data_IF_849616401564
#
_entry.id   IF_849616401564
#
_cell.length_a   1.000
_cell.length_b   1.000
_cell.length_c   1.000
_cell.angle_alpha   90.00
_cell.angle_beta   90.00
_cell.angle_gamma   90.00
#
_symmetry.space_group_name_H-M   'P 1'
#
loop_
_entity.id
_entity.type
_entity.pdbx_description
1 polymer ?
#
# COMPACT_ATOMS: atom_id res chain seq x y z
N UNK A 1 28.28 -14.90 -25.52
CA UNK A 1 27.11 -14.26 -25.36
C UNK A 1 27.45 -13.40 -25.24
N UNK A 2 27.66 -12.37 -25.87
CA UNK A 2 27.53 -10.93 -25.96
C UNK A 2 26.16 -9.99 -25.92
N UNK A 3 25.73 -9.70 -24.38
CA UNK A 3 25.08 -8.88 -23.77
C UNK A 3 24.90 -7.61 -24.32
N UNK A 4 24.31 -7.27 -24.82
CA UNK A 4 24.75 -5.45 -25.41
C UNK A 4 24.25 -4.88 -23.95
N UNK A 5 24.69 -3.50 -22.86
CA UNK A 5 23.99 -3.47 -22.29
C UNK A 5 22.79 -2.76 -22.77
N UNK A 6 21.49 -3.14 -22.00
CA UNK A 6 20.42 -2.72 -22.44
C UNK A 6 20.63 -1.64 -22.09
N UNK A 7 20.42 -0.10 -22.87
CA UNK A 7 19.75 1.46 -22.38
C UNK A 7 18.60 1.37 -21.51
N UNK A 8 18.48 1.51 -20.48
CA UNK A 8 17.54 1.99 -19.38
C UNK A 8 16.29 2.72 -20.54
N UNK A 9 15.27 1.55 -20.72
CA UNK A 9 14.18 1.85 -21.29
C UNK A 9 13.06 3.00 -20.22
N UNK A 10 12.81 4.26 -21.07
CA UNK A 10 11.87 4.62 -20.47
C UNK A 10 10.89 5.43 -21.13
N UNK A 11 9.55 5.61 -20.38
CA UNK A 11 8.21 5.71 -21.01
C UNK A 11 7.74 6.76 -20.32
N UNK A 12 6.72 7.62 -21.12
CA UNK A 12 6.28 9.33 -20.32
C UNK A 12 4.68 8.39 -20.17
N UNK A 13 3.88 9.67 -19.24
CA UNK A 13 2.46 9.37 -19.13
C UNK A 13 1.87 9.70 -20.15
N UNK A 14 0.64 9.62 -20.93
CA UNK A 14 0.24 9.62 -22.44
C UNK A 14 -1.35 10.21 -21.93
N UNK A 15 -1.81 11.42 -22.28
CA UNK A 15 -3.04 12.44 -22.00
C UNK A 15 -3.80 11.27 -22.73
N UNK A 16 -4.97 10.48 -22.83
CA UNK A 16 -5.67 9.15 -23.61
C UNK A 16 -6.65 10.02 -24.05
N UNK A 17 -6.97 11.55 -24.47
CA UNK A 17 -8.04 12.62 -24.52
C UNK A 17 -7.05 13.43 -25.72
N UNK A 18 -5.56 13.27 -25.68
CA UNK A 18 -4.50 13.91 -26.66
C UNK A 18 -4.08 13.11 -27.70
N UNK A 19 -3.70 11.79 -27.12
CA UNK A 19 -2.65 11.43 -27.38
C UNK A 19 -1.29 11.73 -27.17
N UNK A 20 -0.99 12.79 -26.47
CA UNK A 20 0.23 13.38 -26.14
C UNK A 20 0.81 13.21 -24.82
N UNK A 21 2.16 12.53 -24.94
CA UNK A 21 2.83 12.75 -23.83
C UNK A 21 3.32 13.82 -23.21
N UNK A 22 3.26 13.25 -21.68
CA UNK A 22 3.66 14.69 -20.96
C UNK A 22 4.13 13.91 -19.94
N UNK A 23 4.69 15.26 -18.50
CA UNK A 23 5.28 14.74 -17.93
C UNK A 23 6.93 14.36 -17.46
N UNK A 24 7.56 14.13 -16.88
CA UNK A 24 8.93 13.23 -16.71
C UNK A 24 9.14 11.89 -17.14
N UNK A 25 10.17 11.64 -18.05
CA UNK A 25 10.64 10.91 -18.35
C UNK A 25 11.21 9.44 -17.01
N UNK A 26 10.31 8.33 -17.49
CA UNK A 26 10.57 7.62 -16.10
C UNK A 26 11.22 6.36 -16.57
N UNK A 27 12.14 6.35 -15.77
CA UNK A 27 13.10 4.74 -16.30
C UNK A 27 11.91 3.68 -15.51
N UNK A 28 12.21 2.80 -17.10
CA UNK A 28 11.81 0.89 -16.20
C UNK A 28 13.18 0.79 -15.55
N UNK A 29 12.29 -0.30 -13.99
CA UNK A 29 13.42 -0.78 -13.26
C UNK A 29 13.84 -2.16 -13.72
N UNK A 30 15.17 -2.19 -13.99
CA UNK A 30 15.86 -3.54 -14.27
C UNK A 30 15.05 -4.50 -13.14
N UNK A 31 15.25 -6.07 -13.74
CA UNK A 31 14.92 -6.82 -12.58
C UNK A 31 15.92 -7.07 -11.32
N UNK A 32 17.22 -6.62 -11.66
CA UNK A 32 17.91 -6.03 -10.21
C UNK A 32 17.79 -5.09 -9.46
N UNK A 33 16.96 -3.82 -9.77
CA UNK A 33 16.14 -3.07 -9.31
C UNK A 33 14.91 -3.64 -8.25
N UNK A 34 14.17 -4.21 -9.43
CA UNK A 34 13.21 -5.19 -8.19
C UNK A 34 13.56 -6.15 -7.33
N UNK A 35 14.78 -6.67 -7.58
CA UNK A 35 14.86 -7.86 -6.53
C UNK A 35 15.97 -6.63 -5.39
N UNK A 36 16.57 -5.70 -5.41
CA UNK A 36 16.86 -4.77 -4.40
C UNK A 36 15.78 -3.97 -3.75
N UNK A 37 14.34 -3.85 -4.43
CA UNK A 37 13.37 -3.06 -3.74
C UNK A 37 13.11 -4.63 -2.73
N UNK A 38 12.39 -5.66 -3.04
CA UNK A 38 12.02 -6.89 -2.53
C UNK A 38 12.57 -7.04 -1.42
N UNK A 39 14.19 -6.90 -1.38
CA UNK A 39 15.45 -7.05 -0.34
C UNK A 39 14.93 -6.28 0.78
N UNK A 40 15.03 -5.43 0.29
CA UNK A 40 14.75 -3.96 1.37
C UNK A 40 13.25 -3.79 2.20
N UNK A 41 12.25 -4.49 1.84
CA UNK A 41 11.24 -4.67 2.17
C UNK A 41 11.11 -5.75 3.01
N UNK A 42 11.83 -6.71 2.87
CA UNK A 42 12.22 -8.01 3.29
C UNK A 42 12.24 -7.66 4.73
N UNK A 43 13.88 -6.83 4.59
CA UNK A 43 14.72 -6.31 5.63
C UNK A 43 13.84 -5.92 6.98
N UNK A 44 12.59 -5.12 6.73
CA UNK A 44 11.71 -4.55 7.18
C UNK A 44 10.63 -4.96 7.67
N UNK A 45 10.86 -6.60 6.95
CA UNK A 45 9.57 -7.04 7.37
C UNK A 45 9.32 -7.45 9.32
N UNK A 46 10.02 -7.49 9.87
CA UNK A 46 9.94 -8.17 11.49
C UNK A 46 9.93 -6.95 12.29
N UNK A 47 10.23 -5.60 11.52
CA UNK A 47 10.43 -4.78 12.58
C UNK A 47 8.61 -4.00 12.39
N UNK A 48 8.43 -3.99 11.22
CA UNK A 48 7.03 -3.23 10.75
C UNK A 48 5.85 -4.54 11.58
N UNK A 49 6.28 -5.81 11.29
CA UNK A 49 5.51 -6.90 12.09
C UNK A 49 5.26 -6.22 13.86
N UNK A 50 5.72 -6.73 14.10
CA UNK A 50 6.51 -5.46 15.61
C UNK A 50 5.68 -4.36 16.12
N UNK A 51 5.06 -3.48 15.00
CA UNK A 51 4.48 -2.74 15.42
C UNK A 51 3.04 -2.95 16.07
N UNK A 52 3.25 -2.05 17.15
CA UNK A 52 1.35 -1.73 17.94
C UNK A 52 0.59 -1.47 17.21
N UNK A 53 -0.67 -2.17 17.51
CA UNK A 53 -2.05 -1.64 16.97
C UNK A 53 -2.06 -0.02 16.78
N UNK A 54 -1.69 0.62 17.82
CA UNK A 54 -1.94 1.83 18.05
C UNK A 54 -1.15 2.29 17.01
N UNK A 55 0.56 2.38 16.51
CA UNK A 55 1.49 2.75 15.34
C UNK A 55 0.73 2.82 14.25
N UNK A 56 0.66 1.85 13.77
CA UNK A 56 -0.32 1.00 12.63
C UNK A 56 -1.96 2.22 12.11
N UNK A 57 -2.41 1.78 13.00
CA UNK A 57 -3.51 2.64 12.68
C UNK A 57 -3.01 4.30 13.01
N UNK A 58 -2.44 5.19 13.74
CA UNK A 58 -1.84 5.95 13.63
C UNK A 58 -0.76 6.85 11.98
N UNK A 59 -0.50 5.40 11.44
CA UNK A 59 0.44 5.29 10.23
C UNK A 59 -0.84 5.61 9.09
N UNK A 60 -1.61 4.22 8.99
CA UNK A 60 -3.21 4.48 8.11
C UNK A 60 -3.89 6.04 8.12
N UNK A 61 -3.56 6.48 9.40
CA UNK A 61 -4.19 8.37 9.38
C UNK A 61 -3.75 9.18 8.88
N UNK A 62 -2.53 8.93 9.21
CA UNK A 62 -1.52 10.01 8.65
C UNK A 62 -1.10 10.21 7.63
N UNK A 63 -1.71 8.64 6.60
CA UNK A 63 -1.21 8.55 5.00
C UNK A 63 -2.66 9.31 5.01
N UNK A 64 -3.79 9.18 5.25
CA UNK A 64 -4.55 9.71 5.16
C UNK A 64 -5.17 11.03 4.94
N UNK A 65 -4.61 11.79 6.22
CA UNK A 65 -4.44 13.01 6.03
C UNK A 65 -3.09 13.47 5.06
N UNK A 66 -2.32 12.88 4.57
CA UNK A 66 -1.55 13.52 3.44
C UNK A 66 -1.70 13.21 1.93
N UNK A 67 -2.97 12.46 1.57
CA UNK A 67 -3.61 12.41 0.57
C UNK A 67 -4.54 13.54 1.06
N UNK A 68 -5.83 13.66 1.66
CA UNK A 68 -6.00 14.99 2.03
C UNK A 68 -5.73 16.55 1.49
N UNK A 69 -4.52 16.44 1.94
CA UNK A 69 -3.80 17.31 1.82
C UNK A 69 -3.11 18.07 0.45
N UNK A 70 -3.36 16.75 -0.31
CA UNK A 70 -2.81 16.66 -1.75
C UNK A 70 -3.95 16.75 -2.73
N UNK A 71 -5.18 16.34 -2.23
CA UNK A 71 -6.44 16.22 -3.08
C UNK A 71 -6.64 16.83 -4.40
N UNK A 72 -6.49 18.23 -4.23
CA UNK A 72 -6.53 18.74 -5.32
C UNK A 72 -5.18 18.66 -6.71
N UNK A 73 -4.18 18.59 -6.80
CA UNK A 73 -3.11 17.84 -7.27
C UNK A 73 -3.69 16.74 -7.50
N UNK A 74 -3.81 15.67 -6.89
CA UNK A 74 -3.83 13.83 -7.23
C UNK A 74 -5.05 14.41 -7.97
N UNK A 75 -6.01 14.95 -7.77
CA UNK A 75 -7.29 14.98 -8.78
C UNK A 75 -7.22 15.17 -10.41
N UNK A 76 -6.09 16.30 -10.24
CA UNK A 76 -5.99 16.95 -11.44
C UNK A 76 -4.99 16.41 -12.31
N UNK A 77 -4.07 15.39 -11.79
CA UNK A 77 -2.71 15.12 -12.71
C UNK A 77 -3.72 13.45 -13.29
N UNK A 78 -4.40 12.93 -11.90
CA UNK A 78 -5.15 11.66 -12.55
C UNK A 78 -6.35 11.99 -13.58
N UNK A 79 -7.48 13.33 -13.57
CA UNK A 79 -7.95 13.82 -14.80
C UNK A 79 -7.21 13.76 -16.21
N UNK A 80 -6.12 14.27 -16.08
CA UNK A 80 -5.08 13.98 -17.08
C UNK A 80 -4.53 12.83 -17.88
N UNK A 81 -4.19 11.75 -16.75
CA UNK A 81 -3.38 10.95 -17.44
C UNK A 81 -4.76 9.44 -17.71
N UNK A 82 -5.80 9.73 -17.23
CA UNK A 82 -7.23 8.82 -17.17
C UNK A 82 -8.26 9.17 -18.08
N UNK A 83 -8.17 10.36 -18.31
CA UNK A 83 -9.70 10.78 -18.90
C UNK A 83 -10.62 10.66 -18.08
N UNK A 84 -10.57 10.18 -16.26
CA UNK A 84 -11.83 10.04 -15.47
C UNK A 84 -12.18 11.44 -14.93
N UNK A 85 -13.54 11.57 -14.91
CA UNK A 85 -13.81 12.81 -14.81
C UNK A 85 -13.95 13.29 -13.37
N UNK A 86 -14.16 14.58 -12.99
CA UNK A 86 -13.31 15.29 -11.99
C UNK A 86 -14.51 14.31 -10.58
N UNK A 87 -15.48 14.17 -10.54
CA UNK A 87 -16.83 13.63 -9.36
C UNK A 87 -16.25 11.94 -9.13
N UNK A 88 -16.27 11.45 -10.18
CA UNK A 88 -15.52 10.12 -10.19
C UNK A 88 -14.53 10.23 -9.23
N UNK A 89 -13.27 10.75 -9.80
CA UNK A 89 -12.14 10.45 -9.19
C UNK A 89 -11.93 11.10 -7.27
N UNK A 90 -13.24 12.38 -7.13
CA UNK A 90 -13.03 12.85 -5.92
C UNK A 90 -13.71 11.93 -5.24
N UNK A 91 -15.21 10.94 -5.46
CA UNK A 91 -15.45 9.88 -4.69
C UNK A 91 -14.83 9.13 -4.43
N UNK A 92 -13.79 8.93 -5.36
CA UNK A 92 -12.80 7.35 -5.45
C UNK A 92 -12.04 7.73 -4.66
N UNK A 93 -11.32 8.66 -4.30
CA UNK A 93 -10.21 9.29 -3.92
C UNK A 93 -10.86 9.39 -1.75
N UNK A 94 -12.04 10.06 -2.20
CA UNK A 94 -12.83 9.80 -0.47
C UNK A 94 -13.22 9.15 0.01
N UNK A 95 -13.43 7.74 -0.94
CA UNK A 95 -13.27 6.38 -0.55
C UNK A 95 -12.01 5.58 -0.02
N UNK A 96 -11.03 5.97 -0.55
CA UNK A 96 -9.67 5.26 -0.28
C UNK A 96 -8.99 6.01 1.50
N UNK A 97 -9.53 7.20 1.37
CA UNK A 97 -9.04 7.34 2.66
C UNK A 97 -10.24 7.48 3.29
N UNK A 98 -11.15 7.38 3.39
CA UNK A 98 -12.26 6.35 4.16
C UNK A 98 -11.59 4.64 4.65
N UNK A 99 -11.70 3.79 3.57
CA UNK A 99 -10.69 2.71 3.66
C UNK A 99 -9.45 2.76 4.92
N UNK A 100 -8.64 3.72 4.82
CA UNK A 100 -7.64 3.74 5.72
C UNK A 100 -7.87 4.12 6.78
N UNK A 101 -9.04 4.69 7.32
CA UNK A 101 -9.38 4.83 8.64
C UNK A 101 -10.35 3.84 8.98
N UNK A 102 -10.97 3.00 8.55
CA UNK A 102 -11.88 1.90 8.64
C UNK A 102 -10.66 0.44 9.31
N UNK A 103 -9.69 0.52 8.65
CA UNK A 103 -8.42 -0.48 8.70
C UNK A 103 -8.01 -0.21 10.12
N UNK A 104 -7.50 1.18 10.26
CA UNK A 104 -7.25 1.83 11.21
C UNK A 104 -8.02 1.61 12.72
N UNK A 105 -9.38 1.81 12.72
CA UNK A 105 -10.08 1.52 13.17
C UNK A 105 -10.02 0.04 13.82
N UNK A 106 -10.25 -0.98 12.84
CA UNK A 106 -10.01 -2.41 12.67
C UNK A 106 -9.08 -2.95 13.40
N UNK A 107 -7.56 -2.32 12.90
CA UNK A 107 -6.42 -2.66 13.81
C UNK A 107 -5.99 -2.67 15.46
N UNK A 108 -7.05 -0.98 15.54
CA UNK A 108 -6.68 -0.50 17.31
C UNK A 108 -7.78 -1.56 18.15
N UNK A 109 -8.99 -2.08 17.34
CA UNK A 109 -9.50 -2.77 18.03
C UNK A 109 -9.27 -4.39 18.44
N UNK A 110 -8.19 -4.62 17.56
CA UNK A 110 -7.08 -5.79 17.84
C UNK A 110 -8.35 -6.98 17.23
N UNK A 111 -9.16 -6.54 16.72
CA UNK A 111 -10.10 -7.82 15.97
C UNK A 111 -9.48 -8.71 14.43
N UNK A 112 -8.79 -8.17 13.97
CA UNK A 112 -7.81 -8.57 13.29
C UNK A 112 -6.86 -9.64 13.65
N UNK A 113 -6.56 -9.69 15.15
CA UNK A 113 -5.72 -10.85 15.52
C UNK A 113 -6.55 -12.07 15.73
N UNK A 114 -8.02 -12.32 15.35
CA UNK A 114 -8.66 -12.80 15.79
C UNK A 114 -8.57 -14.23 17.19
N UNK A 115 -8.28 -13.40 17.72
CA UNK A 115 -7.13 -14.49 19.10
C UNK A 115 -8.16 -15.09 19.78
N UNK A 116 -8.06 -16.99 20.08
CA UNK A 116 -8.35 -17.17 20.68
C UNK A 116 -7.36 -18.19 22.19
N UNK A 117 -8.20 -18.16 23.04
CA UNK A 117 -7.92 -19.02 24.15
C UNK A 117 -8.06 -20.06 24.56
N UNK A 118 -7.66 -20.95 24.35
CA UNK A 118 -8.55 -22.35 25.25
C UNK A 118 -7.31 -22.37 25.91
N UNK A 119 -8.61 -22.32 27.42
CA UNK A 119 -7.90 -22.69 29.13
C UNK A 119 -7.59 -24.21 29.38
N UNK A 120 -6.61 -24.27 30.28
CA UNK A 120 -5.72 -25.96 30.34
C UNK A 120 -7.12 -26.69 30.71
N UNK A 121 -7.51 -28.19 30.83
CA UNK A 121 -8.55 -28.57 30.93
C UNK A 121 -7.91 -30.05 31.38
N UNK A 122 -7.63 -30.38 32.63
CA UNK A 122 -7.26 -31.85 33.06
C UNK A 122 -8.30 -32.88 32.46
N UNK A 123 -9.45 -32.63 32.69
CA UNK A 123 -10.85 -33.47 32.16
C UNK A 123 -11.19 -33.83 30.56
N UNK A 124 -9.97 -33.07 29.96
CA UNK A 124 -10.82 -32.59 28.70
C UNK A 124 -10.17 -34.39 27.76
N UNK A 125 -11.32 -34.46 27.22
CA UNK A 125 -11.03 -36.03 26.56
C UNK A 125 -10.63 -36.12 24.76
N UNK A 126 -10.05 -36.94 24.54
CA UNK A 126 -9.20 -38.47 25.11
C UNK A 126 -8.18 -37.58 25.93
N UNK A 127 -7.33 -36.67 26.09
CA UNK A 127 -6.48 -36.82 26.69
C UNK A 127 -6.60 -35.03 27.39
N UNK A 128 -6.09 -34.93 28.52
CA UNK A 128 -5.96 -33.67 29.08
C UNK A 128 -5.45 -31.96 28.21
N UNK A 129 -6.19 -31.50 28.14
CA UNK A 129 -5.92 -30.00 27.05
C UNK A 129 -5.01 -29.04 27.79
N UNK A 130 -3.62 -28.63 26.83
CA UNK A 130 -2.97 -27.72 27.93
C UNK A 130 -3.49 -26.22 27.36
N UNK A 131 -2.98 -25.41 27.99
CA UNK A 131 -2.94 -23.57 27.43
C UNK A 131 -2.90 -23.41 25.97
N UNK A 132 -3.20 -22.97 24.86
CA UNK A 132 -3.44 -23.04 23.97
C UNK A 132 -3.94 -21.52 23.51
N UNK A 133 -2.92 -21.23 22.76
CA UNK A 133 -3.54 -19.27 22.61
C UNK A 133 -2.84 -19.53 20.71
N UNK A 134 -4.02 -19.09 20.13
CA UNK A 134 -3.59 -18.91 18.73
C UNK A 134 -4.37 -17.01 18.14
N UNK A 135 -3.42 -16.98 17.63
CA UNK A 135 -3.33 -15.13 17.10
C UNK A 135 -2.84 -15.55 15.60
N UNK A 136 -3.86 -14.08 14.54
CA UNK A 136 -3.21 -14.21 13.16
C UNK A 136 -1.94 -13.15 13.20
N UNK A 137 -0.93 -13.20 12.58
CA UNK A 137 0.14 -12.68 12.16
C UNK A 137 0.59 -12.12 10.54
N UNK A 138 1.23 -11.30 10.82
CA UNK A 138 1.45 -10.75 10.00
C UNK A 138 2.03 -11.54 8.66
N UNK A 139 1.76 -11.82 7.38
CA UNK A 139 2.12 -12.98 6.03
C UNK A 139 3.73 -12.10 6.15
N UNK A 140 4.29 -11.58 5.91
CA UNK A 140 5.68 -11.07 5.24
C UNK A 140 5.06 -9.75 4.58
N UNK A 141 5.80 -9.66 3.53
CA UNK A 141 6.24 -8.89 2.18
C UNK A 141 5.05 -8.97 1.35
N UNK A 142 4.02 -8.11 1.03
CA UNK A 142 2.75 -8.07 0.11
C UNK A 142 3.30 -7.18 -0.88
N UNK A 143 3.18 -7.89 -2.07
CA UNK A 143 2.97 -7.26 -3.77
C UNK A 143 1.93 -7.12 -4.48
N UNK A 144 1.67 -5.58 -4.65
CA UNK A 144 0.55 -5.11 -4.88
C UNK A 144 0.74 -4.65 -6.51
N UNK A 145 -0.08 -5.11 -7.40
CA UNK A 145 -0.47 -4.57 -8.59
C UNK A 145 -1.39 -3.60 -9.08
N UNK A 146 -1.05 -2.39 -9.01
CA UNK A 146 -1.68 -1.23 -9.27
C UNK A 146 -3.21 -1.50 -10.33
N UNK A 147 -4.08 -1.24 -10.90
CA UNK A 147 -5.50 -1.38 -11.43
C UNK A 147 -5.43 -0.24 -12.79
N UNK A 148 -5.74 -0.06 -13.76
CA UNK A 148 -5.73 1.17 -15.03
C UNK A 148 -7.00 1.29 -14.36
N UNK A 149 -7.81 1.09 -14.18
CA UNK A 149 -9.71 1.68 -14.04
C UNK A 149 -10.10 2.07 -12.59
N UNK A 150 -9.39 2.37 -11.36
CA UNK A 150 -9.53 2.64 -10.32
C UNK A 150 -7.82 3.09 -9.50
N UNK A 151 -7.53 4.45 -10.36
CA UNK A 151 -6.14 4.95 -9.75
C UNK A 151 -5.78 5.19 -8.67
N UNK A 152 -6.75 5.65 -7.19
CA UNK A 152 -6.70 5.67 -6.10
C UNK A 152 -7.17 4.60 -4.91
N UNK A 153 -8.08 3.84 -5.34
CA UNK A 153 -9.09 2.81 -4.51
C UNK A 153 -8.37 1.39 -4.70
N UNK A 154 -7.40 1.48 -6.08
CA UNK A 154 -7.09 -0.40 -6.34
C UNK A 154 -5.38 0.14 -6.71
N UNK A 155 -5.00 1.02 -6.49
CA UNK A 155 -3.47 1.54 -6.74
C UNK A 155 -2.66 1.21 -5.38
N UNK A 156 -1.41 2.75 -5.59
CA UNK A 156 -0.33 2.64 -4.50
C UNK A 156 -1.06 2.73 -3.30
N UNK A 157 -2.01 2.92 -2.48
CA UNK A 157 -2.69 2.96 -1.48
C UNK A 157 -3.74 2.96 -1.18
N UNK A 158 -4.53 1.78 -1.87
CA UNK A 158 -5.65 1.53 -1.94
C UNK A 158 -6.18 0.03 -0.83
N UNK A 159 -7.49 -0.42 -1.43
CA UNK A 159 -7.81 -1.73 -0.38
C UNK A 159 -6.86 -2.24 0.14
N UNK A 160 -6.27 -3.14 -1.05
CA UNK A 160 -5.32 -4.09 -0.84
C UNK A 160 -3.87 -3.33 -0.05
N UNK A 161 -3.21 -2.44 0.13
CA UNK A 161 -2.12 -2.06 0.42
C UNK A 161 -2.72 -1.26 1.75
N UNK A 162 -3.38 -1.03 2.02
CA UNK A 162 -3.93 -0.59 3.44
C UNK A 162 -4.79 -1.64 4.43
N UNK A 163 -4.86 -2.53 3.33
CA UNK A 163 -5.01 -3.86 4.49
C UNK A 163 -3.91 -5.00 4.74
N UNK A 164 -3.00 -4.73 3.77
CA UNK A 164 -1.71 -5.34 4.10
C UNK A 164 -0.82 -3.82 4.96
N UNK A 165 -0.90 -3.28 5.32
CA UNK A 165 -0.45 -2.42 6.26
C UNK A 165 -0.79 -2.35 6.98
N UNK A 166 -2.44 -2.48 7.70
CA UNK A 166 -3.01 -2.75 9.20
C UNK A 166 -2.61 -3.98 9.55
N UNK A 167 -2.13 -5.30 9.06
CA UNK A 167 -1.96 -6.56 8.58
C UNK A 167 -0.50 -6.26 9.60
N UNK A 168 0.20 -5.24 9.32
CA UNK A 168 1.68 -5.30 9.59
C UNK A 168 2.68 -5.93 8.72
N UNK A 169 2.68 -6.30 7.13
CA UNK A 169 2.86 -6.44 6.27
C UNK A 169 3.29 -5.32 5.15
N UNK A 170 4.42 -5.22 5.20
CA UNK A 170 4.98 -4.29 4.19
C UNK A 170 5.18 -4.52 2.80
N UNK A 171 5.09 -3.34 2.11
CA UNK A 171 4.17 -3.55 0.67
C UNK A 171 5.22 -3.14 -0.26
N UNK A 172 5.31 -4.03 -1.31
CA UNK A 172 5.85 -3.36 -3.03
C UNK A 172 4.83 -3.32 -4.05
N UNK A 173 4.76 -1.75 -4.30
CA UNK A 173 3.77 -1.84 -5.39
C UNK A 173 4.24 -1.71 -6.75
N UNK A 174 3.67 -2.53 -8.17
CA UNK A 174 4.40 -2.14 -9.13
C UNK A 174 3.06 -1.10 -9.55
N UNK A 175 3.39 -0.25 -9.84
CA UNK A 175 2.76 1.01 -10.56
C UNK A 175 1.99 0.75 -11.76
N UNK A 176 0.77 1.38 -12.20
CA UNK A 176 -0.12 0.92 -13.39
C UNK A 176 0.61 1.87 -14.61
N UNK A 177 1.16 1.32 -15.29
CA UNK A 177 1.86 2.75 -16.86
C UNK A 177 0.84 3.09 -17.18
N UNK A 178 -0.54 3.15 -17.00
CA UNK A 178 -1.46 4.00 -17.50
C UNK A 178 -1.50 5.55 -16.50
N UNK A 179 -1.26 5.57 -15.56
CA UNK A 179 -1.39 6.91 -14.47
C UNK A 179 0.07 6.71 -14.13
N UNK A 180 0.90 6.95 -14.54
CA UNK A 180 2.80 6.55 -13.70
C UNK A 180 2.76 7.91 -13.17
N UNK A 181 2.51 9.06 -13.33
CA UNK A 181 2.53 10.27 -12.56
C UNK A 181 1.56 10.08 -10.94
N UNK A 182 -0.17 9.76 -11.48
CA UNK A 182 -0.38 9.50 -9.91
C UNK A 182 0.17 8.80 -9.31
N UNK A 183 0.78 7.69 -9.56
CA UNK A 183 1.27 6.84 -8.79
C UNK A 183 2.64 6.88 -7.77
N UNK A 184 2.89 8.51 -8.58
CA UNK A 184 4.15 8.89 -7.92
C UNK A 184 3.61 9.64 -6.97
N UNK A 185 2.84 10.68 -7.42
CA UNK A 185 2.07 11.38 -6.38
C UNK A 185 1.64 11.09 -5.49
N UNK A 186 0.70 9.77 -5.51
CA UNK A 186 0.52 9.20 -4.30
C UNK A 186 1.14 8.34 -3.61
N UNK A 187 2.33 8.40 -3.95
CA UNK A 187 3.57 7.34 -3.10
C UNK A 187 4.02 8.27 -2.68
N UNK A 188 4.53 9.69 -2.54
CA UNK A 188 5.06 10.84 -2.22
C UNK A 188 4.12 11.34 -0.61
N UNK A 189 2.89 11.06 -1.36
CA UNK A 189 1.93 11.28 0.03
C UNK A 189 1.88 10.05 1.17
N UNK A 190 1.75 8.82 0.60
CA UNK A 190 2.01 7.78 1.75
C UNK A 190 3.67 7.44 2.42
N UNK A 191 4.72 8.68 1.91
CA UNK A 191 5.76 8.65 1.91
C UNK A 191 6.14 9.87 3.36
N UNK A 192 5.45 10.80 3.07
CA UNK A 192 4.94 12.14 3.57
C UNK A 192 4.16 11.40 5.01
N UNK A 193 3.18 10.72 5.24
CA UNK A 193 2.43 10.60 6.13
C UNK A 193 3.22 9.41 7.05
N UNK A 194 3.82 8.13 6.84
CA UNK A 194 4.84 7.81 7.30
C UNK A 194 5.84 8.48 7.92
N UNK A 195 6.12 9.23 7.39
CA UNK A 195 7.24 10.15 7.87
C UNK A 195 7.08 10.80 9.27
N UNK A 196 5.94 11.61 8.98
CA UNK A 196 4.94 12.18 10.02
C UNK A 196 4.54 11.26 11.47
N UNK A 197 4.92 9.97 11.38
CA UNK A 197 4.63 9.27 12.36
C UNK A 197 5.90 8.44 12.76
N UNK A 198 7.42 8.60 12.28
CA UNK A 198 8.43 8.47 12.64
C UNK A 198 8.52 6.46 12.33
N UNK A 199 8.28 6.22 10.85
CA UNK A 199 7.99 5.04 10.19
C UNK A 199 8.75 4.99 8.96
N UNK A 200 9.72 4.22 8.59
CA UNK A 200 10.40 4.14 7.23
C UNK A 200 9.18 4.09 6.36
N UNK A 201 9.37 4.80 5.18
CA UNK A 201 8.81 4.71 4.03
C UNK A 201 9.37 3.27 3.13
#
# INVERSE_FOLDING_TARGET
>A
HYSLPMSATTFQAIDPTTGATFGDQIAEMSASDVSGLISKAVATKSAFAATTPKERAAALRAIGEAIEASREKLIEVTMKETALPNGRLTGELSRTVFQLEQFAKLVESGAHYQAIIDRPDANWIPAPRPDIRKANQALGVAGIFAASNFPFAFSVIGGDSASALAAGCPVVVKAHPSHPNTCRAMHAAVVAGLKKVGLSP
#
